data_IF_972610777831
#
_entry.id   IF_972610777831
#
_cell.length_a   1.000
_cell.length_b   1.000
_cell.length_c   1.000
_cell.angle_alpha   90.00
_cell.angle_beta   90.00
_cell.angle_gamma   90.00
#
_symmetry.space_group_name_H-M   'P 1'
#
loop_
_entity.id
_entity.type
_entity.pdbx_description
1 polymer ?
#
# COMPACT_ATOMS: atom_id res chain seq x y z
N UNK A 1 16.60 20.97 15.08
CA UNK A 1 16.29 19.71 15.08
C UNK A 1 15.61 20.07 16.22
N UNK A 2 14.32 19.63 16.27
CA UNK A 2 13.13 19.46 17.61
C UNK A 2 13.23 18.08 18.07
N UNK A 3 12.81 17.91 19.24
CA UNK A 3 13.01 16.34 19.81
C UNK A 3 11.12 16.61 19.88
N UNK A 4 10.68 14.95 19.59
CA UNK A 4 9.17 15.23 19.52
C UNK A 4 8.77 14.56 21.03
N UNK A 5 8.09 15.43 21.93
CA UNK A 5 7.64 15.26 23.42
C UNK A 5 6.90 13.77 23.54
N UNK A 6 6.26 13.28 22.44
CA UNK A 6 5.43 12.32 22.78
C UNK A 6 6.53 10.85 22.02
N UNK A 7 7.47 10.72 21.51
CA UNK A 7 7.98 9.44 21.00
C UNK A 7 9.51 9.75 21.11
N UNK A 8 10.31 11.09 21.52
CA UNK A 8 11.24 10.91 22.27
C UNK A 8 12.50 11.23 20.68
N UNK A 9 11.84 11.16 19.33
CA UNK A 9 12.96 10.88 18.29
C UNK A 9 12.99 12.46 17.72
N UNK A 10 14.41 12.36 16.76
CA UNK A 10 14.26 13.55 16.27
C UNK A 10 13.75 13.97 15.70
N UNK A 11 13.57 15.11 15.12
CA UNK A 11 11.86 15.68 14.07
C UNK A 11 12.87 16.79 13.45
N UNK A 12 12.54 17.21 12.04
CA UNK A 12 12.91 18.58 11.26
C UNK A 12 12.12 19.54 12.14
N UNK A 13 12.74 20.78 12.22
CA UNK A 13 12.45 22.33 12.83
C UNK A 13 11.00 22.03 12.43
N UNK A 14 10.75 22.13 10.99
CA UNK A 14 9.61 23.12 10.07
C UNK A 14 8.58 21.62 10.13
N UNK A 15 8.62 20.42 10.25
CA UNK A 15 7.89 19.35 10.40
C UNK A 15 6.86 20.11 11.24
N UNK A 16 5.83 19.37 10.90
CA UNK A 16 4.14 19.64 11.69
C UNK A 16 3.45 18.56 12.04
N UNK A 17 4.09 17.39 12.00
CA UNK A 17 3.99 16.30 11.84
C UNK A 17 4.81 15.00 12.13
N UNK A 18 5.23 14.48 12.93
CA UNK A 18 6.00 13.70 13.72
C UNK A 18 6.19 12.54 12.60
N UNK A 19 6.76 11.97 12.10
CA UNK A 19 7.05 10.84 10.93
C UNK A 19 7.14 9.82 11.41
N UNK A 20 7.67 9.84 13.12
CA UNK A 20 8.03 8.48 13.47
C UNK A 20 6.81 8.08 14.67
N UNK A 21 5.97 8.83 14.78
CA UNK A 21 4.91 8.47 15.50
C UNK A 21 3.21 9.15 15.32
N UNK A 22 2.95 10.27 14.21
CA UNK A 22 2.34 10.88 13.75
C UNK A 22 1.46 11.77 14.39
N UNK A 23 2.35 11.89 15.60
CA UNK A 23 1.31 13.34 16.29
C UNK A 23 2.21 14.78 16.20
N UNK A 24 1.01 15.52 15.97
CA UNK A 24 1.45 17.17 15.45
C UNK A 24 2.13 17.69 16.46
N UNK A 25 2.67 18.63 15.63
CA UNK A 25 4.20 19.31 16.56
C UNK A 25 3.24 20.94 16.69
N UNK A 26 3.36 21.41 17.68
CA UNK A 26 3.64 22.62 17.54
C UNK A 26 4.23 23.92 17.09
N UNK A 27 3.87 24.92 16.38
CA UNK A 27 4.62 25.42 15.21
C UNK A 27 5.15 26.72 15.73
N UNK A 28 5.00 27.05 17.29
CA UNK A 28 5.83 27.41 17.99
C UNK A 28 6.72 27.11 19.07
N UNK A 29 7.71 26.64 19.02
CA UNK A 29 8.62 26.51 20.14
C UNK A 29 10.01 27.42 20.26
N UNK A 30 10.23 27.39 20.94
CA UNK A 30 9.88 28.14 22.49
C UNK A 30 8.40 29.13 23.15
N UNK A 31 7.36 28.56 24.13
CA UNK A 31 6.20 29.30 24.27
C UNK A 31 6.62 30.81 24.17
N UNK A 32 6.03 31.69 23.43
CA UNK A 32 6.12 33.25 23.57
C UNK A 32 5.07 33.50 25.05
N UNK A 33 6.23 34.48 25.72
CA UNK A 33 6.16 35.44 27.38
C UNK A 33 4.17 35.16 26.95
N UNK A 34 3.43 34.68 27.67
CA UNK A 34 1.88 34.36 27.69
C UNK A 34 1.09 35.95 28.18
N UNK A 35 1.81 36.81 27.59
CA UNK A 35 1.02 38.16 27.78
C UNK A 35 0.73 38.91 26.30
N UNK A 36 0.47 38.97 25.28
CA UNK A 36 -0.57 39.08 23.95
C UNK A 36 -1.39 37.96 23.59
N UNK A 37 -2.84 39.07 23.40
CA UNK A 37 -3.61 38.06 22.45
C UNK A 37 -3.44 37.42 21.53
N UNK A 38 -3.65 36.15 20.97
CA UNK A 38 -3.34 35.54 20.19
C UNK A 38 -3.67 36.02 18.86
N UNK A 39 -3.16 36.21 17.61
CA UNK A 39 -3.65 37.21 16.19
C UNK A 39 -4.41 35.91 15.96
N UNK A 40 -5.72 36.34 15.74
CA UNK A 40 -6.88 35.79 14.26
C UNK A 40 -6.37 35.06 13.89
N UNK A 41 -6.23 33.44 13.80
CA UNK A 41 -5.79 32.82 13.48
C UNK A 41 -6.25 32.57 11.64
N UNK A 42 -5.35 32.37 10.86
CA UNK A 42 -5.94 32.67 9.36
C UNK A 42 -6.33 31.42 9.48
N UNK A 43 -7.35 31.84 8.42
CA UNK A 43 -8.77 30.41 8.10
C UNK A 43 -7.70 29.21 7.27
N UNK A 44 -8.02 27.66 7.96
CA UNK A 44 -7.29 26.70 7.90
C UNK A 44 -7.46 26.75 6.03
N UNK A 45 -6.16 27.41 5.51
CA UNK A 45 -6.45 26.29 3.99
C UNK A 45 -6.59 24.70 3.88
N UNK A 46 -7.97 24.61 3.34
CA UNK A 46 -8.04 23.47 2.92
C UNK A 46 -6.89 22.97 1.75
N UNK A 47 -5.77 22.11 1.83
CA UNK A 47 -4.66 21.93 1.25
C UNK A 47 -5.70 20.93 0.48
N UNK A 48 -4.94 20.64 -0.75
CA UNK A 48 -5.82 19.90 -1.54
C UNK A 48 -4.56 18.07 -1.61
N UNK A 49 -5.69 17.69 -0.60
CA UNK A 49 -5.69 16.51 -0.24
C UNK A 49 -5.87 15.82 -1.87
N UNK A 50 -4.62 15.54 -2.38
CA UNK A 50 -4.34 14.62 -3.48
C UNK A 50 -6.09 13.53 -3.74
N UNK A 51 -6.29 13.71 -5.31
CA UNK A 51 -7.96 13.06 -5.73
C UNK A 51 -7.99 12.20 -4.74
N UNK A 52 -8.90 12.37 -3.90
CA UNK A 52 -9.79 11.42 -3.12
C UNK A 52 -11.03 10.43 -3.99
N UNK A 53 -11.12 11.49 -4.79
CA UNK A 53 -12.24 10.43 -5.37
C UNK A 53 -11.74 9.84 -6.51
N UNK A 54 -10.34 9.56 -7.19
CA UNK A 54 -9.96 8.94 -8.18
C UNK A 54 -9.73 7.19 -7.11
N UNK A 55 -8.95 7.37 -5.81
CA UNK A 55 -8.64 6.15 -5.47
C UNK A 55 -9.73 5.25 -5.51
N UNK A 56 -10.93 5.71 -4.46
CA UNK A 56 -12.29 5.22 -4.24
C UNK A 56 -12.68 4.20 -5.16
N UNK A 57 -12.62 4.69 -6.49
CA UNK A 57 -13.57 4.04 -7.70
C UNK A 57 -12.37 3.10 -8.67
N UNK A 58 -11.08 3.54 -8.50
CA UNK A 58 -9.81 2.81 -9.03
C UNK A 58 -9.37 1.44 -8.14
N UNK A 59 -9.83 1.70 -7.06
CA UNK A 59 -9.04 0.17 -6.09
C UNK A 59 -10.53 -0.94 -6.43
N UNK A 60 -12.16 -1.03 -6.18
CA UNK A 60 -12.81 -1.70 -6.40
C UNK A 60 -12.83 -2.18 -8.09
N UNK A 61 -12.58 -1.39 -9.03
CA UNK A 61 -12.60 -1.81 -10.37
C UNK A 61 -11.18 -2.78 -10.56
N UNK A 62 -9.98 -2.08 -10.37
CA UNK A 62 -8.90 -3.07 -9.85
C UNK A 62 -9.10 -4.54 -9.36
N UNK A 63 -9.92 -4.43 -8.33
CA UNK A 63 -9.36 -5.50 -7.52
C UNK A 63 -10.86 -6.25 -8.49
N UNK A 64 -11.78 -6.45 -9.12
CA UNK A 64 -12.54 -7.13 -9.97
C UNK A 64 -11.84 -7.36 -10.97
N UNK A 65 -11.40 -6.22 -11.90
CA UNK A 65 -10.40 -6.97 -12.71
C UNK A 65 -9.82 -7.90 -12.65
N UNK A 66 -8.56 -7.51 -11.93
CA UNK A 66 -7.67 -9.23 -11.11
C UNK A 66 -8.08 -10.04 -10.82
N UNK A 67 -9.52 -10.03 -10.44
CA UNK A 67 -10.41 -11.08 -9.84
C UNK A 67 -10.83 -11.98 -11.46
N UNK A 68 -11.32 -11.35 -12.50
CA UNK A 68 -11.54 -11.70 -14.02
C UNK A 68 -10.48 -12.16 -14.32
N UNK A 69 -9.58 -11.70 -14.38
CA UNK A 69 -7.88 -12.47 -15.01
C UNK A 69 -7.58 -13.43 -14.47
N UNK A 70 -7.38 -13.42 -13.11
CA UNK A 70 -7.49 -14.64 -12.30
C UNK A 70 -7.84 -15.58 -12.43
N UNK A 71 -9.66 -16.31 -12.31
CA UNK A 71 -10.08 -16.90 -13.15
C UNK A 71 -10.03 -17.25 -14.33
N UNK A 72 -10.29 -16.05 -15.26
CA UNK A 72 -10.01 -16.15 -16.68
C UNK A 72 -8.44 -17.25 -16.89
N UNK A 73 -7.06 -16.72 -16.02
CA UNK A 73 -5.88 -17.65 -16.08
C UNK A 73 -6.00 -18.97 -15.63
N UNK A 74 -6.90 -19.01 -14.07
CA UNK A 74 -6.99 -20.57 -13.57
C UNK A 74 -7.47 -21.93 -14.53
N UNK A 75 -8.86 -21.14 -15.81
CA UNK A 75 -9.37 -21.54 -16.26
C UNK A 75 -9.34 -21.80 -17.85
N UNK A 76 -8.46 -21.19 -18.49
CA UNK A 76 -7.56 -20.88 -19.64
C UNK A 76 -6.52 -21.77 -19.80
N UNK A 77 -5.92 -21.96 -18.67
CA UNK A 77 -4.80 -22.67 -18.66
C UNK A 77 -4.62 -24.27 -18.62
N UNK A 78 -5.44 -25.05 -17.58
CA UNK A 78 -5.52 -26.27 -17.53
C UNK A 78 -7.15 -26.82 -19.16
N UNK A 79 -7.38 -25.88 -19.70
CA UNK A 79 -7.78 -25.85 -20.88
C UNK A 79 -6.66 -26.28 -22.51
N UNK A 80 -5.94 -24.92 -22.66
CA UNK A 80 -4.44 -25.16 -23.27
C UNK A 80 -3.77 -25.91 -22.96
N UNK A 81 -3.70 -26.67 -21.49
CA UNK A 81 -2.66 -27.72 -21.19
C UNK A 81 -3.36 -29.09 -21.60
N UNK A 82 -4.59 -29.09 -21.67
CA UNK A 82 -4.99 -30.40 -22.14
C UNK A 82 -4.89 -30.48 -23.45
N UNK A 83 -5.08 -29.08 -24.06
CA UNK A 83 -5.30 -29.56 -25.84
C UNK A 83 -3.94 -29.57 -26.45
N UNK A 84 -2.67 -28.92 -25.63
CA UNK A 84 -1.22 -29.03 -26.06
C UNK A 84 -0.85 -30.26 -25.38
N UNK A 85 -1.36 -31.10 -24.62
CA UNK A 85 -0.82 -32.66 -24.06
C UNK A 85 -1.89 -33.54 -24.88
N UNK A 86 -2.65 -33.40 -25.41
CA UNK A 86 -3.25 -34.04 -26.64
C UNK A 86 -2.67 -34.01 -28.04
N UNK A 87 -1.78 -33.05 -28.36
CA UNK A 87 -1.36 -32.95 -29.66
C UNK A 87 0.52 -32.56 -29.83
N UNK A 88 1.20 -32.49 -28.35
CA UNK A 88 2.84 -32.59 -27.95
C UNK A 88 3.10 -33.11 -26.92
N UNK A 89 2.90 -34.61 -26.57
CA UNK A 89 3.71 -34.75 -25.15
C UNK A 89 5.01 -34.65 -24.39
N UNK A 90 5.62 -33.98 -25.68
CA UNK A 90 6.94 -33.33 -24.81
C UNK A 90 7.01 -32.10 -24.72
N UNK A 91 6.48 -31.44 -25.40
CA UNK A 91 6.58 -29.95 -24.80
C UNK A 91 5.49 -29.38 -23.46
N UNK A 92 4.13 -30.29 -23.23
CA UNK A 92 3.63 -30.54 -22.24
C UNK A 92 4.14 -30.17 -20.41
N UNK A 93 5.19 -30.85 -20.33
CA UNK A 93 5.74 -30.93 -19.42
C UNK A 93 6.47 -29.62 -18.82
N UNK A 94 7.24 -28.88 -20.06
CA UNK A 94 7.63 -27.57 -20.05
C UNK A 94 6.66 -26.25 -19.10
N UNK A 95 5.40 -26.54 -20.13
CA UNK A 95 4.58 -26.08 -19.70
C UNK A 95 3.48 -25.69 -18.22
N UNK A 96 3.63 -27.14 -17.77
CA UNK A 96 3.22 -27.70 -16.48
C UNK A 96 4.37 -26.81 -15.38
N UNK A 97 5.20 -27.00 -15.65
CA UNK A 97 6.72 -26.23 -14.33
C UNK A 97 6.24 -25.15 -14.52
N UNK A 98 5.97 -23.97 -15.80
CA UNK A 98 5.72 -22.42 -15.99
C UNK A 98 4.43 -22.11 -14.66
N UNK A 99 3.45 -23.24 -14.81
CA UNK A 99 2.38 -23.17 -13.76
C UNK A 99 2.13 -23.47 -12.67
N UNK A 100 3.40 -24.29 -12.61
CA UNK A 100 3.63 -24.88 -10.75
C UNK A 100 3.77 -23.34 -10.04
N UNK A 101 5.63 -22.82 -11.19
CA UNK A 101 6.04 -21.30 -10.33
C UNK A 101 4.89 -20.54 -10.67
N UNK A 102 4.33 -19.98 -11.30
CA UNK A 102 3.22 -18.94 -11.26
C UNK A 102 2.61 -19.01 -10.18
N UNK A 103 1.84 -20.34 -9.93
CA UNK A 103 1.07 -20.36 -8.90
C UNK A 103 1.68 -20.40 -7.22
N UNK A 104 2.69 -20.83 -7.37
CA UNK A 104 3.94 -20.55 -6.17
C UNK A 104 4.38 -19.49 -6.06
N UNK A 105 4.07 -18.33 -6.97
CA UNK A 105 4.84 -17.31 -6.90
C UNK A 105 3.39 -16.27 -6.58
N UNK A 106 2.50 -16.60 -6.72
CA UNK A 106 1.02 -15.96 -6.36
C UNK A 106 0.70 -16.21 -4.87
N UNK A 107 1.19 -17.82 -4.52
CA UNK A 107 0.85 -17.78 -3.44
C UNK A 107 1.58 -17.20 -2.36
N UNK A 108 2.92 -16.99 -2.82
CA UNK A 108 3.90 -16.35 -1.67
C UNK A 108 3.45 -14.89 -1.49
N UNK A 109 3.33 -14.39 -2.63
CA UNK A 109 3.17 -12.69 -2.74
C UNK A 109 1.61 -12.90 -1.87
N UNK A 110 0.56 -13.59 -1.88
CA UNK A 110 -0.73 -13.17 -0.88
C UNK A 110 -0.69 -13.62 0.16
N UNK A 111 0.53 -14.32 0.42
CA UNK A 111 0.46 -15.06 2.01
C UNK A 111 1.76 -14.63 3.10
N UNK A 112 2.61 -14.07 2.23
CA UNK A 112 3.90 -13.18 3.03
C UNK A 112 3.17 -12.30 3.57
N UNK A 113 2.68 -10.92 3.16
CA UNK A 113 1.64 -9.98 3.81
C UNK A 113 1.55 -10.10 5.24
N UNK A 114 0.93 -11.58 5.22
CA UNK A 114 -0.21 -12.18 6.53
C UNK A 114 0.90 -12.64 7.37
N UNK A 115 2.17 -13.00 7.09
CA UNK A 115 3.11 -13.81 8.29
C UNK A 115 3.98 -12.57 8.26
N UNK A 116 3.98 -11.64 8.23
CA UNK A 116 4.95 -9.99 8.69
C UNK A 116 3.76 -9.63 9.75
N UNK A 117 2.54 -9.73 9.44
CA UNK A 117 1.72 -8.67 10.86
C UNK A 117 1.20 -9.64 11.97
N UNK A 118 1.89 -11.11 11.97
CA UNK A 118 1.52 -11.75 13.40
C UNK A 118 2.77 -12.02 14.23
N UNK A 119 4.08 -10.89 13.54
CA UNK A 119 4.91 -11.02 14.04
C UNK A 119 5.61 -9.69 14.80
N UNK A 120 4.57 -8.69 15.06
CA UNK A 120 4.63 -7.31 15.22
C UNK A 120 3.59 -6.81 16.29
#
# INVERSE_FOLDING_TARGET
MKTCPHCGRQVADDARLCPNCGTEMPAVWPPPPEGTPPPPAPPAGKLITRSQTGDFALGPVLSVASFFVMCLGFLVTPILYLAVYRTYPAFARGLGWGWVLTVLGATAVCFGPTLFHQQW
#
